data_IF_249168953719
#
_entry.id   IF_249168953719
#
_cell.length_a   1.000
_cell.length_b   1.000
_cell.length_c   1.000
_cell.angle_alpha   90.00
_cell.angle_beta   90.00
_cell.angle_gamma   90.00
#
_symmetry.space_group_name_H-M   'P 1'
#
loop_
_entity.id
_entity.type
_entity.pdbx_description
1 polymer ?
#
# COMPACT_ATOMS: atom_id res chain seq x y z
N UNK A 1 -7.52 -13.61 -10.85
CA UNK A 1 -7.07 -12.41 -10.54
C UNK A 1 -5.50 -12.92 -10.23
N UNK A 2 -4.41 -12.17 -10.19
CA UNK A 2 -2.66 -12.21 -10.02
C UNK A 2 -2.93 -12.97 -8.37
N UNK A 3 -1.47 -13.50 -8.13
CA UNK A 3 -1.16 -14.05 -6.94
C UNK A 3 -1.10 -13.08 -5.85
N UNK A 4 -1.48 -13.29 -4.38
CA UNK A 4 -1.14 -12.38 -3.27
C UNK A 4 0.42 -12.27 -3.11
N UNK A 5 1.40 -12.90 -3.36
CA UNK A 5 2.59 -12.53 -3.64
C UNK A 5 2.73 -11.01 -4.55
N UNK A 6 1.95 -10.67 -5.51
CA UNK A 6 1.49 -9.92 -6.35
C UNK A 6 1.08 -8.35 -5.46
N UNK A 7 0.20 -8.59 -4.13
CA UNK A 7 -0.33 -7.65 -3.37
C UNK A 7 0.91 -7.40 -2.30
N UNK A 8 1.04 -8.27 -1.29
CA UNK A 8 2.02 -8.08 -0.15
C UNK A 8 3.21 -8.49 -1.10
N UNK A 9 4.05 -7.10 -0.72
CA UNK A 9 5.72 -7.32 -1.16
C UNK A 9 6.30 -6.88 -0.15
N UNK A 10 7.62 -7.11 0.69
CA UNK A 10 8.57 -6.88 1.04
C UNK A 10 9.63 -5.95 0.93
N UNK A 11 9.49 -4.47 0.93
CA UNK A 11 10.53 -3.83 0.09
C UNK A 11 10.70 -2.13 1.11
N UNK A 12 11.78 -1.63 0.61
CA UNK A 12 12.02 -0.51 1.43
C UNK A 12 10.34 0.72 1.26
N UNK A 13 10.20 1.63 1.95
CA UNK A 13 9.45 3.06 1.98
C UNK A 13 10.10 4.11 1.10
N UNK A 14 9.21 4.96 1.25
CA UNK A 14 7.87 5.23 1.40
C UNK A 14 6.76 4.69 0.14
N UNK A 15 7.14 4.80 -0.90
CA UNK A 15 6.14 3.91 -1.67
C UNK A 15 6.37 3.27 -2.87
N UNK A 16 5.40 1.77 -2.88
CA UNK A 16 5.15 1.07 -3.88
C UNK A 16 5.72 1.49 -5.38
N UNK A 17 5.34 2.73 -6.17
CA UNK A 17 4.89 3.03 -7.45
C UNK A 17 6.34 4.19 -7.53
N UNK A 18 6.70 5.27 -6.36
CA UNK A 18 7.66 5.74 -6.29
C UNK A 18 9.40 5.51 -6.11
N UNK A 19 9.29 4.37 -5.23
CA UNK A 19 10.37 4.13 -4.89
C UNK A 19 10.65 2.41 -4.84
N UNK A 20 10.02 1.71 -4.81
CA UNK A 20 10.35 0.43 -4.74
C UNK A 20 10.09 -0.21 -6.84
N UNK A 21 9.19 0.45 -7.82
CA UNK A 21 9.21 0.22 -9.30
C UNK A 21 10.09 0.89 -9.32
N UNK A 22 10.60 2.01 -9.04
CA UNK A 22 11.79 2.85 -9.51
C UNK A 22 13.07 2.31 -9.38
N UNK A 23 13.39 1.68 -8.03
CA UNK A 23 14.62 0.67 -7.61
C UNK A 23 14.61 -0.65 -8.78
N UNK A 24 12.76 -1.44 -8.70
CA UNK A 24 13.58 -2.36 -9.48
C UNK A 24 14.13 -2.25 -10.93
N UNK A 25 13.40 -0.95 -11.73
CA UNK A 25 13.58 -0.50 -12.63
C UNK A 25 15.08 -0.70 -12.86
N UNK A 26 15.80 0.36 -11.73
CA UNK A 26 17.20 0.30 -12.05
C UNK A 26 18.01 -0.55 -11.70
N UNK A 27 17.47 -1.75 -10.81
CA UNK A 27 18.49 -2.90 -10.97
C UNK A 27 18.13 -3.24 -12.10
N UNK A 28 16.57 -4.08 -13.14
CA UNK A 28 16.61 -4.58 -14.47
C UNK A 28 17.65 -3.98 -15.44
N UNK A 29 17.87 -2.22 -15.53
CA UNK A 29 18.59 -1.60 -16.27
C UNK A 29 19.95 -1.92 -15.97
N UNK A 30 20.41 -1.93 -14.74
CA UNK A 30 21.62 -2.52 -14.76
C UNK A 30 22.07 -3.79 -15.20
N UNK A 31 21.39 -4.42 -14.79
CA UNK A 31 22.09 -5.86 -15.90
C UNK A 31 21.84 -6.05 -17.06
N UNK A 32 20.98 -4.99 -17.77
CA UNK A 32 21.29 -5.05 -19.08
C UNK A 32 22.54 -4.40 -19.55
N UNK A 33 22.74 -3.27 -18.63
CA UNK A 33 23.72 -1.71 -19.27
C UNK A 33 24.49 -1.79 -18.33
N UNK A 34 25.69 -2.71 -18.73
CA UNK A 34 26.44 -2.85 -17.24
C UNK A 34 27.92 -1.65 -18.25
N UNK A 35 28.03 -1.93 -19.15
CA UNK A 35 29.50 -1.46 -19.87
C UNK A 35 29.04 -0.05 -20.45
N UNK A 36 29.08 0.76 -19.44
CA UNK A 36 28.76 1.74 -19.47
C UNK A 36 29.88 3.07 -18.78
N UNK A 37 29.79 4.09 -19.53
CA UNK A 37 30.80 4.97 -18.13
C UNK A 37 29.95 6.00 -17.05
N UNK A 38 28.32 6.47 -17.61
CA UNK A 38 27.60 7.22 -17.09
C UNK A 38 26.06 6.32 -17.07
N UNK A 39 25.40 6.67 -15.92
CA UNK A 39 23.97 6.33 -16.57
C UNK A 39 23.59 7.77 -16.26
N UNK A 40 22.03 8.03 -17.03
CA UNK A 40 21.06 9.36 -17.21
C UNK A 40 19.68 8.81 -17.10
N UNK A 41 18.64 8.83 -15.76
CA UNK A 41 17.62 8.82 -15.39
C UNK A 41 17.13 9.76 -15.91
N UNK A 42 15.91 10.20 -16.85
CA UNK A 42 14.83 11.13 -16.40
C UNK A 42 13.58 10.16 -15.89
N UNK A 43 12.94 11.26 -14.72
CA UNK A 43 11.50 11.28 -14.22
C UNK A 43 10.72 12.02 -14.87
N UNK A 44 9.55 11.47 -15.24
CA UNK A 44 8.83 12.28 -15.70
C UNK A 44 7.16 12.09 -14.90
N UNK A 45 6.16 13.56 -15.24
CA UNK A 45 4.78 13.67 -14.33
C UNK A 45 4.78 13.27 -12.72
N UNK A 46 4.41 12.57 -12.57
CA UNK A 46 4.39 12.13 -10.73
C UNK A 46 5.53 12.03 -10.08
N UNK A 47 6.33 10.64 -10.72
CA UNK A 47 7.58 10.56 -10.14
C UNK A 47 8.27 11.88 -10.10
N UNK A 48 8.96 12.88 -11.29
CA UNK A 48 9.22 14.10 -11.31
C UNK A 48 8.60 15.19 -9.81
N UNK A 49 7.46 15.38 -10.15
CA UNK A 49 6.81 16.13 -8.88
C UNK A 49 7.12 15.50 -7.63
N UNK A 50 7.07 14.28 -6.96
CA UNK A 50 7.08 14.32 -5.75
C UNK A 50 7.72 12.99 -5.08
N UNK A 51 8.95 12.83 -6.14
CA UNK A 51 10.09 11.47 -6.26
C UNK A 51 10.90 12.23 -5.18
N UNK A 52 11.64 13.57 -4.78
CA UNK A 52 12.41 13.61 -3.86
C UNK A 52 12.08 13.68 -2.44
N UNK A 53 10.34 13.68 -2.47
CA UNK A 53 9.59 13.71 -0.80
C UNK A 53 9.38 11.74 -0.46
N UNK A 54 9.19 11.21 -1.79
CA UNK A 54 9.74 9.65 -2.31
C UNK A 54 10.90 9.12 -2.41
N UNK A 55 11.47 9.75 -1.97
CA UNK A 55 13.18 9.21 -2.30
C UNK A 55 13.63 7.95 -3.70
N UNK A 56 12.70 8.64 -4.70
CA UNK A 56 13.14 7.73 -5.85
C UNK A 56 14.58 8.02 -6.39
N UNK A 57 15.12 9.16 -6.48
CA UNK A 57 16.35 9.55 -6.63
C UNK A 57 17.19 8.47 -5.87
N UNK A 58 17.00 8.81 -4.41
CA UNK A 58 17.76 8.14 -4.00
C UNK A 58 17.64 6.27 -3.81
N UNK A 59 16.81 5.42 -3.97
CA UNK A 59 16.38 4.54 -4.77
C UNK A 59 16.81 3.59 -5.85
N UNK A 60 17.21 4.66 -7.01
CA UNK A 60 17.70 4.35 -8.01
C UNK A 60 19.40 4.82 -8.18
N UNK A 61 19.52 5.47 -7.19
CA UNK A 61 21.23 6.18 -7.01
C UNK A 61 21.80 4.98 -6.38
N UNK A 62 20.83 4.25 -5.05
CA UNK A 62 21.43 3.07 -4.37
C UNK A 62 21.68 2.13 -5.69
N UNK A 63 21.35 1.38 -6.44
CA UNK A 63 21.44 0.57 -7.39
C UNK A 63 22.44 1.10 -8.28
N UNK A 64 22.44 2.24 -9.15
CA UNK A 64 23.20 2.42 -10.13
C UNK A 64 24.77 3.12 -9.68
N UNK A 65 24.53 3.85 -8.80
CA UNK A 65 25.80 4.66 -8.48
C UNK A 65 27.06 4.44 -7.97
N UNK A 66 26.81 2.94 -7.55
CA UNK A 66 27.88 1.71 -7.34
C UNK A 66 28.45 1.43 -8.52
N UNK A 67 27.81 1.38 -9.58
CA UNK A 67 28.04 0.84 -11.06
C UNK A 67 29.05 1.41 -12.26
N UNK A 68 28.64 3.07 -12.27
CA UNK A 68 28.98 4.29 -12.61
C UNK A 68 27.79 5.22 -12.46
N UNK A 69 28.65 6.75 -12.36
CA UNK A 69 28.01 7.75 -11.88
C UNK A 69 26.73 8.16 -12.67
N UNK A 70 25.68 8.37 -11.76
CA UNK A 70 24.37 8.50 -12.42
C UNK A 70 23.85 9.46 -11.98
N UNK A 71 23.10 10.79 -13.02
CA UNK A 71 22.44 11.60 -13.53
C UNK A 71 20.98 11.79 -13.33
N UNK A 72 20.17 12.04 -12.35
CA UNK A 72 18.80 12.30 -12.39
C UNK A 72 18.48 13.45 -12.85
N UNK A 73 17.53 13.49 -14.18
CA UNK A 73 17.07 14.60 -14.47
C UNK A 73 15.24 14.73 -14.08
N UNK A 74 14.71 15.97 -13.66
CA UNK A 74 13.37 15.99 -13.91
C UNK A 74 12.63 16.31 -14.64
N UNK A 75 11.83 15.58 -14.75
CA UNK A 75 10.78 16.75 -16.03
C UNK A 75 8.91 16.14 -15.26
N UNK A 76 8.86 17.28 -13.96
CA UNK A 76 7.47 17.29 -13.60
C UNK A 76 6.78 17.35 -14.88
N UNK A 77 6.37 18.31 -15.17
CA UNK A 77 5.76 18.70 -16.27
C UNK A 77 4.86 18.44 -17.83
N UNK A 78 5.93 17.16 -17.91
CA UNK A 78 6.10 16.38 -19.07
C UNK A 78 5.41 14.96 -18.45
N UNK A 79 4.34 14.35 -18.88
CA UNK A 79 3.27 13.76 -18.61
C UNK A 79 3.72 12.64 -20.01
N UNK A 80 4.16 11.38 -19.89
CA UNK A 80 4.20 10.15 -20.92
C UNK A 80 2.74 9.41 -21.07
N UNK A 81 2.15 9.88 -22.34
CA UNK A 81 0.62 9.04 -22.96
C UNK A 81 0.67 7.72 -22.17
N UNK A 82 1.16 7.19 -21.92
CA UNK A 82 0.72 5.48 -21.65
C UNK A 82 0.63 5.63 -19.51
N UNK A 83 1.31 6.69 -18.79
CA UNK A 83 1.52 6.72 -17.60
C UNK A 83 1.72 7.98 -17.27
N UNK A 84 1.38 8.20 -16.05
CA UNK A 84 1.79 9.73 -15.16
C UNK A 84 3.39 9.52 -14.20
N UNK A 85 3.65 8.00 -14.09
CA UNK A 85 5.09 7.28 -13.87
C UNK A 85 5.97 6.76 -14.76
N UNK A 86 6.15 7.69 -15.61
CA UNK A 86 7.18 7.34 -16.56
C UNK A 86 8.89 7.47 -15.71
N UNK A 87 9.30 6.58 -16.61
CA UNK A 87 10.74 6.95 -16.04
C UNK A 87 11.98 6.46 -17.83
N UNK A 88 13.16 7.23 -18.06
CA UNK A 88 13.65 7.15 -19.24
C UNK A 88 15.07 6.97 -18.50
N UNK A 89 15.80 5.68 -18.90
CA UNK A 89 17.18 5.04 -18.26
C UNK A 89 18.05 5.79 -19.60
N UNK A 90 18.76 5.58 -19.52
CA UNK A 90 19.96 5.97 -20.63
C UNK A 90 21.18 5.66 -20.59
N UNK A 91 22.20 4.47 -20.82
CA UNK A 91 23.43 4.27 -20.27
C UNK A 91 24.25 4.63 -21.71
N UNK A 92 25.26 5.70 -21.21
CA UNK A 92 26.26 6.70 -22.15
C UNK A 92 27.78 5.99 -21.97
N UNK A 93 28.35 6.25 -22.90
CA UNK A 93 29.68 5.55 -23.28
C UNK A 93 30.55 6.79 -24.20
N UNK A 94 31.80 7.65 -23.70
CA UNK A 94 32.38 8.61 -24.48
C UNK A 94 30.97 9.21 -24.77
N UNK A 95 30.68 9.91 -23.81
CA UNK A 95 29.18 10.92 -23.79
C UNK A 95 28.01 10.34 -24.93
N UNK A 96 28.00 9.36 -25.44
CA UNK A 96 26.94 8.96 -26.23
C UNK A 96 25.87 7.55 -25.54
N UNK A 97 24.49 8.35 -25.97
CA UNK A 97 23.55 6.76 -25.49
C UNK A 97 23.96 5.53 -26.20
N UNK A 98 24.33 4.79 -25.26
CA UNK A 98 24.67 3.74 -26.25
C UNK A 98 23.23 2.43 -25.74
N UNK A 99 22.42 2.84 -24.61
CA UNK A 99 21.17 1.88 -24.40
C UNK A 99 20.36 3.33 -23.65
N UNK A 100 18.86 2.88 -24.46
CA UNK A 100 17.80 3.52 -23.26
C UNK A 100 16.87 2.65 -23.18
N UNK A 101 15.91 3.17 -22.11
CA UNK A 101 14.80 2.04 -21.90
C UNK A 101 13.84 3.30 -21.29
N UNK A 102 12.82 3.06 -21.62
CA UNK A 102 11.69 3.72 -21.27
C UNK A 102 10.50 2.96 -20.25
N UNK A 103 10.06 3.35 -19.13
CA UNK A 103 9.59 2.53 -18.15
C UNK A 103 8.28 2.87 -17.41
N UNK A 104 7.98 2.39 -17.03
CA UNK A 104 6.25 3.06 -16.29
C UNK A 104 6.29 1.57 -14.78
N UNK A 105 6.38 2.71 -13.77
CA UNK A 105 6.02 2.66 -12.58
C UNK A 105 4.15 2.57 -12.38
N UNK A 106 3.41 0.96 -12.27
CA UNK A 106 2.27 1.37 -12.51
C UNK A 106 1.62 0.88 -11.65
N UNK A 107 1.74 1.30 -10.34
CA UNK A 107 1.60 0.81 -9.04
C UNK A 107 1.90 -0.68 -8.18
N UNK A 108 1.84 -0.17 -6.94
CA UNK A 108 2.35 -2.03 -6.49
C UNK A 108 3.66 -2.51 -6.39
N UNK A 109 4.70 -1.47 -6.64
CA UNK A 109 6.36 -1.70 -7.73
C UNK A 109 5.95 -2.46 -8.65
N UNK A 110 5.06 -2.88 -9.57
CA UNK A 110 4.87 -3.69 -11.04
C UNK A 110 5.35 -2.52 -12.24
N UNK A 111 6.02 -2.61 -13.00
CA UNK A 111 6.65 -2.39 -14.31
C UNK A 111 6.06 -2.44 -15.74
N UNK A 112 5.32 -1.70 -16.23
CA UNK A 112 5.21 -2.00 -17.88
C UNK A 112 6.07 -0.83 -18.67
N UNK A 113 6.04 -1.34 -19.69
CA UNK A 113 6.67 -1.02 -21.39
C UNK A 113 5.30 -0.45 -21.90
N UNK A 114 5.26 0.34 -22.74
CA UNK A 114 4.44 1.03 -23.57
C UNK A 114 3.21 -0.15 -24.71
N UNK A 115 3.87 -1.45 -24.40
CA UNK A 115 3.10 -2.41 -25.05
C UNK A 115 2.52 -3.51 -24.20
N UNK A 116 3.10 -3.67 -23.09
CA UNK A 116 3.01 -4.67 -22.16
C UNK A 116 3.01 -4.13 -20.81
N UNK A 117 2.65 -4.90 -19.79
CA UNK A 117 3.52 -4.97 -18.84
C UNK A 117 4.62 -5.98 -18.43
N UNK A 118 5.84 -5.36 -18.08
CA UNK A 118 7.25 -6.33 -18.79
C UNK A 118 6.61 -8.20 -17.70
N UNK A 119 6.29 -8.17 -16.58
CA UNK A 119 5.93 -9.32 -16.10
C UNK A 119 4.20 -9.28 -16.37
N UNK A 120 3.77 -10.04 -16.92
CA UNK A 120 2.28 -10.61 -16.17
C UNK A 120 2.10 -11.75 -15.62
N UNK A 121 1.95 -11.46 -14.63
CA UNK A 121 2.05 -12.73 -13.49
C UNK A 121 0.57 -13.08 -13.75
N UNK A 122 0.69 -14.68 -13.69
CA UNK A 122 0.01 -15.79 -13.86
C UNK A 122 -1.04 -15.30 -13.07
N UNK A 123 -2.63 -15.50 -13.88
CA UNK A 123 -3.76 -15.75 -13.30
C UNK A 123 -3.91 -16.54 -12.58
N UNK A 124 -4.20 -16.66 -11.31
CA UNK A 124 -4.44 -18.12 -10.52
C UNK A 124 -6.36 -18.33 -10.07
N UNK A 125 -6.44 -17.22 -9.51
CA UNK A 125 -7.90 -16.99 -9.18
C UNK A 125 -9.18 -16.87 -10.28
N UNK A 126 -9.82 -17.69 -10.51
CA UNK A 126 -10.64 -18.08 -11.40
C UNK A 126 -11.82 -16.92 -11.44
N UNK A 127 -12.13 -16.89 -9.69
CA UNK A 127 -13.43 -15.88 -10.14
C UNK A 127 -12.87 -14.22 -9.55
N UNK A 128 -13.50 -13.08 -10.17
CA UNK A 128 -12.89 -11.85 -9.62
C UNK A 128 -13.64 -11.04 -8.93
N UNK A 129 -14.93 -11.37 -8.42
CA UNK A 129 -15.85 -10.35 -7.66
C UNK A 129 -16.18 -11.24 -6.40
N UNK A 130 -15.95 -10.66 -5.00
CA UNK A 130 -16.36 -10.65 -3.87
C UNK A 130 -17.72 -11.51 -3.77
N UNK A 131 -18.75 -11.20 -4.72
CA UNK A 131 -20.01 -11.69 -4.53
C UNK A 131 -19.68 -13.49 -4.95
N UNK A 132 -18.99 -13.77 -6.15
CA UNK A 132 -19.07 -14.82 -6.69
C UNK A 132 -18.30 -15.48 -6.05
N UNK A 133 -17.14 -15.29 -5.16
CA UNK A 133 -16.44 -15.84 -3.73
C UNK A 133 -17.15 -15.86 -2.98
N UNK A 134 -18.10 -15.39 -2.42
CA UNK A 134 -18.95 -15.73 -1.22
C UNK A 134 -20.01 -16.80 -1.81
N UNK A 135 -20.75 -16.47 -3.09
CA UNK A 135 -21.50 -17.69 -3.26
C UNK A 135 -20.86 -19.37 -3.22
N UNK A 136 -19.15 -19.36 -3.99
CA UNK A 136 -18.65 -20.23 -3.92
C UNK A 136 -18.33 -20.74 -2.40
N UNK A 137 -18.27 -19.79 -1.27
CA UNK A 137 -18.17 -19.96 0.10
C UNK A 137 -19.21 -20.90 0.71
N UNK A 138 -20.24 -20.44 0.22
CA UNK A 138 -21.94 -20.69 0.90
C UNK A 138 -22.06 -22.55 -0.18
N UNK A 139 -21.72 -22.62 -1.16
CA UNK A 139 -21.74 -23.77 -2.17
C UNK A 139 -20.95 -24.64 -1.43
N UNK A 140 -19.67 -24.42 -1.07
CA UNK A 140 -18.32 -25.15 -1.06
C UNK A 140 -18.24 -25.63 0.92
N UNK A 141 -19.49 -25.15 1.36
CA UNK A 141 -19.22 -24.91 2.63
C UNK A 141 -17.55 -24.26 3.56
N UNK A 142 -17.49 -23.62 2.87
CA UNK A 142 -15.85 -23.28 3.07
C UNK A 142 -16.06 -21.02 3.51
N UNK A 143 -14.63 -20.84 3.34
CA UNK A 143 -14.71 -19.55 3.75
C UNK A 143 -13.50 -19.06 2.74
N UNK A 144 -13.24 -17.71 3.04
CA UNK A 144 -12.55 -16.91 1.92
C UNK A 144 -11.28 -17.36 1.94
N UNK A 145 -10.37 -17.81 3.05
CA UNK A 145 -9.20 -18.19 3.20
C UNK A 145 -9.14 -19.40 2.76
N UNK A 146 -9.90 -20.43 2.96
CA UNK A 146 -9.88 -21.08 2.05
C UNK A 146 -10.12 -21.43 0.58
N UNK A 147 -10.53 -20.58 -0.16
CA UNK A 147 -10.91 -19.91 -1.34
C UNK A 147 -9.32 -19.93 -1.74
N UNK A 148 -8.72 -18.90 -0.95
CA UNK A 148 -7.07 -18.89 -1.04
C UNK A 148 -6.12 -20.05 -1.42
N UNK A 149 -6.72 -20.62 -0.43
CA UNK A 149 -5.70 -22.08 -0.33
C UNK A 149 -6.08 -22.94 -1.46
N UNK A 150 -7.23 -22.82 -1.79
CA UNK A 150 -7.49 -23.55 -3.22
C UNK A 150 -6.74 -22.79 -4.62
N UNK A 151 -6.60 -21.83 -4.57
CA UNK A 151 -6.33 -21.36 -5.98
C UNK A 151 -4.55 -21.05 -5.76
N UNK A 152 -4.10 -20.53 -4.59
CA UNK A 152 -2.87 -20.39 -4.53
C UNK A 152 -1.79 -21.76 -4.34
N UNK A 153 -2.37 -22.79 -3.46
CA UNK A 153 -1.58 -23.81 -2.70
C UNK A 153 -1.21 -23.64 -1.62
N UNK A 154 -0.31 -25.02 -1.01
CA UNK A 154 0.22 -25.12 0.38
C UNK A 154 1.85 -23.81 0.37
N UNK A 155 2.60 -23.73 -0.87
CA UNK A 155 3.35 -22.25 -0.61
C UNK A 155 3.15 -21.27 -0.13
N UNK A 156 1.68 -20.64 -0.40
CA UNK A 156 1.32 -19.86 0.30
C UNK A 156 1.44 -19.50 1.63
N UNK A 157 1.42 -20.38 1.92
CA UNK A 157 1.44 -20.04 4.11
C UNK A 157 2.77 -19.97 4.20
N UNK A 158 4.01 -20.21 3.98
CA UNK A 158 5.38 -20.04 4.13
C UNK A 158 5.42 -18.41 3.68
N UNK A 159 4.67 -18.42 2.68
CA UNK A 159 4.82 -16.71 2.24
C UNK A 159 4.37 -15.87 3.17
N UNK A 160 3.08 -15.99 3.02
CA UNK A 160 2.35 -15.19 4.46
C UNK A 160 2.94 -15.31 6.02
N UNK A 161 3.83 -15.94 6.20
CA UNK A 161 4.33 -16.29 7.59
C UNK A 161 5.32 -15.38 7.56
N UNK A 162 6.70 -15.58 6.35
CA UNK A 162 7.38 -14.31 6.04
C UNK A 162 6.85 -12.99 6.49
N UNK A 163 5.99 -12.78 5.36
CA UNK A 163 5.15 -11.57 5.41
C UNK A 163 4.55 -10.73 6.72
N UNK A 164 3.76 -11.73 7.57
CA UNK A 164 3.58 -11.10 8.87
C UNK A 164 4.63 -11.36 10.04
N UNK A 165 5.90 -12.25 9.95
CA UNK A 165 7.17 -11.86 10.41
C UNK A 165 7.54 -10.74 10.06
N UNK A 166 7.77 -10.11 9.29
CA UNK A 166 8.40 -8.70 8.65
C UNK A 166 7.33 -7.31 8.89
N UNK A 167 6.33 -7.74 8.91
CA UNK A 167 4.72 -6.82 9.52
C UNK A 167 4.96 -6.66 11.15
N UNK A 168 5.22 -7.38 11.75
CA UNK A 168 5.72 -7.71 13.25
C UNK A 168 6.71 -7.05 13.63
N UNK A 169 8.03 -7.12 12.85
CA UNK A 169 9.37 -6.47 12.62
C UNK A 169 9.29 -5.34 12.87
N UNK A 170 8.75 -4.28 11.94
CA UNK A 170 8.40 -3.12 11.11
C UNK A 170 7.35 -2.49 12.44
N UNK A 171 6.46 -3.01 13.13
CA UNK A 171 5.80 -2.60 14.49
C UNK A 171 6.60 -2.06 15.60
N UNK A 172 7.51 -3.31 15.68
CA UNK A 172 8.78 -3.60 17.07
C UNK A 172 9.88 -2.44 16.73
N UNK A 173 10.62 -1.93 15.42
CA UNK A 173 11.36 -1.03 14.93
C UNK A 173 10.77 0.14 14.96
N UNK A 174 9.56 0.70 14.72
CA UNK A 174 8.94 1.80 15.07
C UNK A 174 8.01 2.35 16.30
N UNK A 175 7.98 0.77 17.24
CA UNK A 175 7.73 1.36 18.29
C UNK A 175 8.58 2.25 19.42
N UNK A 176 10.25 1.50 18.90
CA UNK A 176 11.66 1.87 19.31
C UNK A 176 12.16 2.89 19.01
N UNK A 177 11.63 3.70 17.72
CA UNK A 177 12.19 4.54 17.04
C UNK A 177 11.86 5.76 17.65
N UNK A 178 12.47 7.10 17.76
CA UNK A 178 12.29 8.21 18.45
C UNK A 178 12.72 9.51 17.46
N UNK A 179 12.87 10.52 17.78
CA UNK A 179 12.94 11.76 16.89
C UNK A 179 11.67 12.47 15.95
N UNK A 180 12.56 12.43 14.93
CA UNK A 180 12.02 13.66 13.69
C UNK A 180 11.94 12.69 12.25
N UNK A 181 11.32 12.75 11.40
CA UNK A 181 11.02 12.19 10.12
C UNK A 181 12.07 13.15 9.06
N UNK A 182 12.98 11.86 8.25
CA UNK A 182 13.14 12.76 7.54
C UNK A 182 12.39 14.16 6.53
N UNK A 183 13.25 14.86 5.73
CA UNK A 183 12.69 15.83 4.59
C UNK A 183 12.39 16.80 5.43
N UNK A 184 11.57 18.16 4.79
CA UNK A 184 11.53 19.35 5.50
C UNK A 184 10.27 19.76 6.28
N UNK A 185 9.44 18.79 6.30
CA UNK A 185 8.58 19.07 7.41
C UNK A 185 8.76 18.96 8.59
N UNK A 186 9.39 18.52 9.60
CA UNK A 186 9.86 17.79 10.75
C UNK A 186 9.37 17.22 11.32
N UNK A 187 8.23 16.42 11.34
CA UNK A 187 7.00 15.82 11.37
C UNK A 187 7.86 15.02 12.82
N UNK A 188 7.41 15.05 13.95
CA UNK A 188 7.78 14.34 15.10
C UNK A 188 7.63 12.55 15.23
N UNK A 189 8.22 11.72 15.23
CA UNK A 189 7.92 10.18 15.48
C UNK A 189 6.92 10.30 16.64
N UNK A 190 5.67 9.74 17.05
CA UNK A 190 4.41 9.96 18.01
C UNK A 190 4.24 8.29 18.39
N UNK A 191 4.63 7.19 17.52
CA UNK A 191 4.11 6.01 17.99
C UNK A 191 5.19 5.50 19.34
N UNK A 192 5.74 5.62 19.89
CA UNK A 192 6.28 5.18 20.76
C UNK A 192 5.76 6.13 22.14
N UNK A 193 5.48 7.08 22.20
CA UNK A 193 4.74 7.95 23.10
C UNK A 193 3.10 7.88 22.88
N UNK A 194 2.25 7.45 21.87
CA UNK A 194 1.38 7.19 21.96
C UNK A 194 1.27 5.32 22.39
N UNK A 195 2.23 4.48 22.49
CA UNK A 195 2.54 3.24 22.88
C UNK A 195 2.60 3.51 24.57
N UNK A 196 3.29 4.10 25.26
CA UNK A 196 3.84 5.03 26.32
C UNK A 196 2.70 5.15 27.58
N UNK A 197 1.77 5.84 26.50
CA UNK A 197 0.14 6.40 26.94
C UNK A 197 -0.49 5.80 27.16
N UNK A 198 -0.77 4.18 25.75
CA UNK A 198 -1.54 3.47 26.17
C UNK A 198 -1.76 2.53 27.42
N UNK A 199 -0.38 2.97 28.03
CA UNK A 199 -0.42 1.82 29.48
C UNK A 199 -1.24 2.54 30.84
N UNK A 200 -1.61 3.84 30.10
CA UNK A 200 -2.29 4.54 31.56
C UNK A 200 -3.68 4.54 31.04
N UNK A 201 -4.13 3.72 29.85
CA UNK A 201 -5.32 3.55 29.46
C UNK A 201 -5.93 2.74 30.05
N UNK A 202 -7.75 2.28 30.27
CA UNK A 202 -7.90 0.90 30.45
C UNK A 202 -9.47 0.39 29.19
N UNK A 203 -9.47 -0.76 28.95
CA UNK A 203 -10.67 -0.78 28.16
C UNK A 203 -10.15 -0.48 26.91
N UNK A 204 -11.59 -0.19 26.05
CA UNK A 204 -11.30 0.75 24.56
C UNK A 204 -10.67 2.05 24.14
N UNK A 205 -10.27 2.65 25.09
CA UNK A 205 -9.43 3.73 24.88
C UNK A 205 -7.51 2.91 25.10
N UNK A 206 -7.56 1.96 25.72
CA UNK A 206 -6.17 1.55 25.81
C UNK A 206 -6.29 0.71 24.05
N UNK A 207 -7.12 -0.34 24.13
CA UNK A 207 -7.35 -0.65 22.42
C UNK A 207 -6.75 0.21 21.85
N UNK A 208 -7.94 1.12 21.77
CA UNK A 208 -7.50 2.22 20.14
C UNK A 208 -6.43 2.71 20.14
N UNK A 209 -5.28 3.05 21.69
CA UNK A 209 -4.49 4.30 21.62
C UNK A 209 -3.90 2.94 20.75
N UNK A 210 -3.31 1.61 21.22
CA UNK A 210 -2.22 0.91 20.90
C UNK A 210 -2.80 0.39 19.32
N UNK A 211 -3.77 0.46 18.67
CA UNK A 211 -3.80 0.47 17.14
C UNK A 211 -3.28 1.84 16.49
N UNK A 212 -3.67 2.36 17.34
CA UNK A 212 -3.08 4.12 16.86
C UNK A 212 -1.29 3.84 16.90
N UNK A 213 -0.47 3.48 18.21
CA UNK A 213 0.67 3.13 18.25
C UNK A 213 1.24 2.45 17.17
N UNK A 214 0.57 1.22 16.61
CA UNK A 214 1.28 0.29 15.73
C UNK A 214 0.97 1.08 14.50
N UNK A 215 -0.28 1.31 13.85
CA UNK A 215 -0.16 2.28 12.47
C UNK A 215 0.60 3.18 12.39
N UNK A 216 0.61 3.95 13.37
CA UNK A 216 2.11 5.14 13.53
C UNK A 216 3.30 4.64 13.51
N UNK A 217 4.26 3.59 13.67
CA UNK A 217 4.67 2.62 14.30
C UNK A 217 5.26 2.01 12.67
N UNK A 218 4.32 1.17 12.04
CA UNK A 218 4.92 1.27 10.58
C UNK A 218 4.98 2.51 9.95
N UNK A 219 4.17 3.50 9.62
CA UNK A 219 3.75 4.24 9.03
C UNK A 219 5.07 5.36 9.10
N UNK A 220 5.57 5.51 9.99
CA UNK A 220 6.64 5.72 10.49
C UNK A 220 7.84 5.23 9.94
N UNK A 221 8.17 4.05 9.90
CA UNK A 221 9.48 3.62 9.54
C UNK A 221 9.20 3.33 7.99
N UNK A 222 7.67 3.39 7.31
CA UNK A 222 8.04 3.55 5.63
C UNK A 222 8.41 5.15 5.58
N UNK A 223 7.93 6.01 5.93
CA UNK A 223 8.33 7.29 5.95
C UNK A 223 9.29 7.69 6.05
N UNK A 224 10.49 7.01 6.51
CA UNK A 224 11.59 7.29 6.92
C UNK A 224 12.57 5.66 5.85
N UNK A 225 12.02 4.94 4.54
CA UNK A 225 13.17 4.60 3.90
C UNK A 225 12.44 3.16 4.58
N UNK A 226 12.48 2.63 5.63
CA UNK A 226 12.53 1.51 6.18
C UNK A 226 12.13 0.45 5.37
N UNK A 227 12.52 -0.64 5.97
CA UNK A 227 11.65 -2.19 5.36
C UNK A 227 10.57 -2.22 5.94
N UNK A 228 9.36 -2.06 5.00
CA UNK A 228 7.82 -2.27 5.40
C UNK A 228 7.06 -3.67 4.27
N UNK A 229 5.98 -3.64 3.84
CA UNK A 229 5.26 -4.75 3.60
C UNK A 229 4.07 -3.56 2.70
N UNK A 230 3.70 -3.96 1.67
CA UNK A 230 2.56 -3.46 0.95
C UNK A 230 1.22 -3.70 1.22
N UNK A 231 0.03 -3.24 2.01
CA UNK A 231 -1.05 -3.83 2.04
C UNK A 231 -1.77 -2.57 1.82
N UNK A 232 -2.38 -2.28 0.77
CA UNK A 232 -2.12 -3.02 -0.82
C UNK A 232 -0.83 -2.18 -0.95
N UNK A 233 -0.39 -1.20 -0.71
CA UNK A 233 0.94 -0.39 -0.64
C UNK A 233 1.43 0.16 0.35
N UNK A 234 2.64 1.08 0.23
CA UNK A 234 3.24 1.32 1.02
C UNK A 234 2.85 2.14 1.98
N UNK A 235 2.28 3.61 0.96
CA UNK A 235 0.90 4.59 1.75
C UNK A 235 0.29 3.76 2.83
N UNK A 236 -0.48 2.85 2.42
CA UNK A 236 -1.29 2.47 3.81
C UNK A 236 -0.55 1.12 4.52
N UNK A 237 0.19 0.97 4.26
CA UNK A 237 0.98 -0.23 4.80
C UNK A 237 0.59 -0.32 6.46
N UNK A 238 0.73 0.64 7.15
CA UNK A 238 0.28 0.69 8.59
C UNK A 238 -1.06 0.22 9.30
N UNK A 239 -2.22 0.28 8.26
CA UNK A 239 -3.49 -0.33 8.42
C UNK A 239 -3.46 -1.60 8.73
N UNK A 240 -3.38 -2.90 8.01
CA UNK A 240 -3.67 -4.19 8.28
C UNK A 240 -2.66 -4.60 9.14
N UNK A 241 -1.36 -4.65 9.46
CA UNK A 241 -0.88 -5.05 10.73
C UNK A 241 -0.60 -4.37 11.63
N UNK A 242 -1.41 -3.47 11.79
CA UNK A 242 -1.73 -2.44 13.30
C UNK A 242 -2.84 -3.27 14.11
N UNK A 243 -4.19 -3.24 12.86
CA UNK A 243 -4.97 -4.14 13.51
C UNK A 243 -4.77 -5.76 13.93
N UNK A 244 -4.00 -6.23 13.15
CA UNK A 244 -4.05 -8.04 12.47
C UNK A 244 -3.04 -8.25 14.44
N UNK A 245 -2.14 -6.91 14.37
CA UNK A 245 -0.87 -7.09 15.49
C UNK A 245 -1.51 -7.03 16.73
N UNK A 246 -2.43 -5.78 17.01
CA UNK A 246 -3.41 -5.46 18.06
C UNK A 246 -4.74 -6.87 18.53
N UNK A 247 -4.74 -7.55 17.88
CA UNK A 247 -5.50 -8.36 18.07
C UNK A 247 -4.67 -9.93 18.18
N UNK A 248 -3.40 -10.35 17.43
CA UNK A 248 -2.90 -10.90 18.02
C UNK A 248 -2.14 -10.98 19.55
N UNK A 249 -1.75 -9.89 19.85
CA UNK A 249 -1.51 -9.77 21.07
C UNK A 249 -2.78 -9.50 22.47
N UNK A 250 -4.02 -9.08 21.69
CA UNK A 250 -5.09 -8.80 22.84
C UNK A 250 -6.06 -9.77 23.41
N UNK A 251 -6.06 -11.09 22.23
CA UNK A 251 -6.75 -11.72 22.15
C UNK A 251 -5.94 -13.00 21.88
N UNK A 252 -5.06 -13.61 22.22
CA UNK A 252 -3.98 -14.77 22.30
C UNK A 252 -4.22 -15.47 20.89
N UNK A 253 -4.75 -15.04 19.68
CA UNK A 253 -5.08 -16.45 18.84
C UNK A 253 -3.54 -16.72 18.29
N UNK A 254 -3.62 -18.19 17.63
CA UNK A 254 -2.72 -18.78 17.77
C UNK A 254 -2.31 -18.25 15.92
N UNK A 255 -0.94 -18.05 15.83
CA UNK A 255 -0.56 -17.54 14.60
C UNK A 255 -0.80 -17.89 13.25
N UNK A 256 -1.07 -19.42 13.11
CA UNK A 256 -2.10 -19.66 11.77
C UNK A 256 -2.99 -19.10 11.91
N UNK A 257 -4.61 -19.02 12.84
CA UNK A 257 -5.05 -18.06 12.15
C UNK A 257 -4.99 -16.64 11.92
N UNK A 258 -3.69 -15.69 12.37
CA UNK A 258 -3.47 -14.82 11.93
C UNK A 258 -3.20 -14.67 10.46
N UNK A 259 -2.46 -15.74 10.26
CA UNK A 259 -2.03 -15.99 8.52
C UNK A 259 -3.40 -16.29 7.90
N UNK A 260 -4.45 -16.96 8.70
CA UNK A 260 -5.57 -17.14 7.25
C UNK A 260 -6.45 -16.05 7.06
N UNK A 261 -6.58 -15.07 8.42
CA UNK A 261 -6.83 -13.66 8.84
C UNK A 261 -6.14 -12.52 7.26
N UNK A 262 -5.02 -13.35 7.30
CA UNK A 262 -4.08 -11.83 6.21
C UNK A 262 -4.41 -12.45 4.93
N UNK A 263 -4.52 -13.45 4.87
CA UNK A 263 -4.59 -14.27 3.33
C UNK A 263 -6.14 -13.99 2.64
N UNK A 264 -7.41 -13.78 3.67
CA UNK A 264 -8.59 -13.00 3.74
C UNK A 264 -8.42 -11.86 3.18
N UNK A 265 -7.51 -10.81 3.90
CA UNK A 265 -7.09 -9.65 3.42
C UNK A 265 -6.64 -9.36 2.12
N UNK A 266 -5.82 -10.16 1.97
CA UNK A 266 -5.49 -10.20 0.62
C UNK A 266 -6.13 -10.40 -0.62
N UNK A 267 -6.96 -11.41 -0.35
CA UNK A 267 -8.41 -11.77 -0.86
C UNK A 267 -9.11 -10.70 -1.77
N UNK A 268 -9.62 -9.77 -0.56
CA UNK A 268 -10.57 -8.15 -1.26
C UNK A 268 -9.46 -7.35 -1.35
N UNK A 269 -8.12 -6.80 -0.67
CA UNK A 269 -6.93 -6.10 -1.52
C UNK A 269 -7.22 -6.21 -2.92
N UNK A 270 -7.01 -7.78 -3.25
CA UNK A 270 -6.61 -7.79 -4.68
C UNK A 270 -8.06 -7.94 -5.94
N UNK A 271 -9.81 -8.55 -5.27
CA UNK A 271 -10.71 -7.79 -6.00
C UNK A 271 -10.53 -6.56 -6.47
N UNK A 272 -10.16 -5.41 -5.28
CA UNK A 272 -10.02 -3.88 -5.17
C UNK A 272 -9.19 -3.27 -6.32
N UNK A 273 -7.85 -4.17 -6.14
CA UNK A 273 -6.88 -3.92 -7.19
C UNK A 273 -7.10 -4.41 -8.82
N UNK A 274 -7.72 -5.82 -8.84
CA UNK A 274 -8.22 -6.10 -9.92
C UNK A 274 -9.29 -5.33 -10.66
N UNK A 275 -10.63 -5.23 -9.96
CA UNK A 275 -11.44 -4.42 -10.35
C UNK A 275 -11.67 -3.12 -11.11
N UNK A 276 -10.57 -2.15 -9.90
CA UNK A 276 -10.44 -0.56 -9.75
C UNK A 276 -8.78 -0.80 -9.75
N UNK A 277 -7.95 0.31 -8.96
CA UNK A 277 -6.88 0.78 -8.66
C UNK A 277 -6.46 0.84 -7.46
N UNK A 278 -5.19 0.31 -6.95
CA UNK A 278 -4.94 0.46 -5.43
C UNK A 278 -4.10 1.56 -5.85
N UNK A 279 -3.81 2.56 -6.73
CA UNK A 279 -2.75 3.79 -6.72
C UNK A 279 -3.43 4.81 -6.71
N UNK A 280 -2.62 5.62 -5.62
CA UNK A 280 -3.22 6.79 -5.28
C UNK A 280 -2.99 8.24 -6.41
N UNK A 281 -2.35 7.67 -7.34
CA UNK A 281 -2.40 8.30 -8.54
C UNK A 281 -3.14 8.52 -9.57
N UNK A 282 -4.22 7.42 -9.59
CA UNK A 282 -5.23 6.99 -10.30
C UNK A 282 -6.32 7.31 -9.58
N UNK A 283 -6.59 6.52 -8.47
CA UNK A 283 -7.93 6.91 -7.74
C UNK A 283 -7.83 7.81 -6.66
N UNK A 284 -6.73 7.76 -6.30
CA UNK A 284 -6.60 8.65 -5.09
C UNK A 284 -6.45 7.72 -3.74
N UNK A 285 -6.68 8.67 -2.67
CA UNK A 285 -6.01 7.28 -0.92
C UNK A 285 -7.22 7.07 -1.17
N UNK A 286 -8.42 7.01 -1.45
CA UNK A 286 -9.37 5.71 -1.34
C UNK A 286 -8.95 4.33 -1.51
N UNK A 287 -8.19 4.33 -2.80
CA UNK A 287 -7.37 3.10 -3.62
C UNK A 287 -6.57 2.99 -2.48
N UNK A 288 -6.14 3.10 -1.62
CA UNK A 288 -4.96 2.91 -0.76
C UNK A 288 -5.02 3.03 0.65
N UNK A 289 -5.27 3.84 1.48
CA UNK A 289 -5.93 3.86 2.27
C UNK A 289 -7.44 3.39 3.11
N UNK A 290 -8.27 3.41 2.19
CA UNK A 290 -9.83 3.01 1.59
C UNK A 290 -9.64 1.33 1.56
N UNK A 291 -8.80 0.60 0.83
CA UNK A 291 -8.17 -0.58 0.47
C UNK A 291 -7.97 -1.46 1.42
N UNK A 292 -6.96 -0.80 2.66
CA UNK A 292 -6.13 -1.20 3.55
C UNK A 292 -7.22 -1.50 4.60
N UNK A 293 -8.23 -0.28 4.44
CA UNK A 293 -9.10 -0.28 5.81
C UNK A 293 -10.34 -1.33 5.44
N UNK A 294 -10.98 -1.92 4.40
CA UNK A 294 -11.40 -2.99 4.04
C UNK A 294 -10.81 -4.07 4.25
N UNK A 295 -9.24 -4.40 3.77
CA UNK A 295 -8.87 -5.71 4.00
C UNK A 295 -8.53 -5.95 5.65
N UNK A 296 -8.39 -4.94 6.72
CA UNK A 296 -8.13 -4.88 7.78
C UNK A 296 -9.48 -5.05 8.29
N UNK A 297 -10.45 -4.74 7.93
CA UNK A 297 -12.07 -5.19 8.49
C UNK A 297 -12.46 -6.69 8.05
N UNK A 298 -12.04 -7.07 7.15
CA UNK A 298 -12.54 -8.41 6.87
C UNK A 298 -11.54 -9.56 7.57
N UNK A 299 -10.21 -8.71 7.59
CA UNK A 299 -9.38 -10.02 8.54
C UNK A 299 -10.23 -9.92 10.13
N UNK A 300 -9.96 -8.93 10.55
CA UNK A 300 -10.82 -8.77 12.24
C UNK A 300 -11.99 -9.62 11.95
N UNK A 301 -12.82 -9.47 11.32
CA UNK A 301 -14.09 -10.04 11.02
C UNK A 301 -14.13 -11.48 11.22
N UNK A 302 -13.22 -11.73 10.48
CA UNK A 302 -12.41 -13.56 10.51
C UNK A 302 -12.48 -14.21 11.45
N UNK A 303 -11.22 -13.07 12.18
CA UNK A 303 -11.02 -13.32 13.17
C UNK A 303 -11.79 -13.79 14.38
N UNK A 304 -12.69 -13.01 14.74
CA UNK A 304 -13.67 -13.06 15.72
C UNK A 304 -15.23 -14.14 14.89
N UNK A 305 -14.95 -14.96 13.89
CA UNK A 305 -15.55 -15.87 13.28
C UNK A 305 -16.76 -15.47 12.56
N UNK A 306 -17.06 -14.16 11.97
CA UNK A 306 -17.90 -13.74 10.76
C UNK A 306 -17.83 -14.82 9.56
N UNK A 307 -19.67 -14.89 9.61
CA UNK A 307 -19.41 -15.66 8.52
C UNK A 307 -19.33 -14.85 7.43
N UNK A 308 -19.25 -15.55 6.06
CA UNK A 308 -18.58 -15.28 4.53
C UNK A 308 -19.28 -13.74 4.72
N UNK A 309 -20.92 -13.37 4.67
CA UNK A 309 -21.67 -12.23 4.60
C UNK A 309 -20.98 -11.13 5.25
N UNK A 310 -21.00 -11.47 6.71
CA UNK A 310 -20.72 -10.12 7.35
C UNK A 310 -19.21 -10.25 7.40
N UNK A 311 -18.22 -10.64 6.78
CA UNK A 311 -16.68 -10.96 6.51
C UNK A 311 -16.82 -9.46 5.19
N UNK A 312 -18.14 -9.50 4.14
CA UNK A 312 -17.36 -8.60 2.80
C UNK A 312 -18.48 -7.52 3.74
N UNK A 313 -19.52 -7.66 4.67
CA UNK A 313 -20.06 -6.16 4.91
C UNK A 313 -18.79 -5.40 5.83
N UNK A 314 -18.24 -5.82 6.60
CA UNK A 314 -17.22 -5.22 7.07
C UNK A 314 -16.28 -4.70 6.38
N UNK A 315 -15.75 -5.51 5.34
CA UNK A 315 -14.48 -4.91 4.30
C UNK A 315 -15.28 -4.06 3.20
N UNK A 316 -17.31 -4.00 2.88
CA UNK A 316 -17.71 -2.92 2.62
C UNK A 316 -17.43 -2.03 2.95
N UNK A 317 -18.00 -1.33 4.62
CA UNK A 317 -17.90 -0.29 5.09
C UNK A 317 -16.73 0.24 5.22
N UNK A 318 -15.52 -0.77 5.24
CA UNK A 318 -14.07 -0.05 5.41
C UNK A 318 -13.98 0.87 4.21
N UNK A 319 -14.21 0.27 3.11
CA UNK A 319 -13.97 0.91 1.59
C UNK A 319 -15.34 1.89 1.84
N UNK A 320 -16.42 2.10 1.93
CA UNK A 320 -17.45 2.87 1.47
C UNK A 320 -17.12 3.94 2.41
N UNK A 321 -16.56 3.96 3.67
CA UNK A 321 -16.53 5.53 4.27
C UNK A 321 -15.05 5.92 3.69
N UNK A 322 -14.59 5.72 2.96
CA UNK A 322 -12.89 6.12 2.86
C UNK A 322 -13.41 6.95 1.37
N UNK A 323 -14.57 6.74 0.56
CA UNK A 323 -15.07 7.05 -0.97
C UNK A 323 -14.88 8.53 -0.79
N UNK A 324 -14.12 9.02 -1.84
CA UNK A 324 -13.74 10.31 -2.34
C UNK A 324 -12.39 10.80 -1.77
N UNK A 325 -11.91 9.93 -0.52
CA UNK A 325 -10.52 10.46 -0.52
C UNK A 325 -9.30 10.75 -1.36
N UNK A 326 -8.82 12.47 -1.64
CA UNK A 326 -7.73 12.72 -1.93
C UNK A 326 -6.48 12.02 -1.77
N UNK A 327 -5.41 12.22 -2.68
CA UNK A 327 -4.14 11.67 -2.33
C UNK A 327 -3.11 13.34 -2.44
N UNK A 328 -3.30 14.21 -1.71
CA UNK A 328 -2.35 15.07 -1.76
C UNK A 328 -1.29 15.51 -0.57
N UNK A 329 -0.04 14.42 -0.27
CA UNK A 329 0.56 14.70 0.31
C UNK A 329 1.55 15.67 0.40
N UNK A 330 1.73 16.30 1.61
CA UNK A 330 2.32 17.68 2.04
C UNK A 330 3.44 17.56 1.58
N UNK A 331 4.03 18.51 1.08
CA UNK A 331 5.69 18.56 0.04
C UNK A 331 6.12 17.17 -0.53
N UNK A 332 5.27 16.86 -1.37
CA UNK A 332 5.38 15.31 -1.59
C UNK A 332 5.93 14.14 -0.68
N UNK A 333 5.63 14.25 0.73
CA UNK A 333 6.02 13.80 1.37
C UNK A 333 5.34 12.81 1.52
N UNK A 334 5.40 11.48 2.44
CA UNK A 334 4.34 10.16 2.66
C UNK A 334 4.12 10.36 4.33
N UNK A 335 4.01 11.63 4.46
CA UNK A 335 4.20 11.87 6.46
C UNK A 335 3.00 12.67 6.56
N UNK A 336 2.07 13.76 5.84
CA UNK A 336 1.06 14.53 6.60
C UNK A 336 0.00 14.53 4.95
N UNK A 337 -1.32 13.92 5.06
CA UNK A 337 -2.12 13.19 5.74
C UNK A 337 -1.89 11.68 6.23
N UNK A 338 -0.78 11.26 5.77
CA UNK A 338 -0.32 10.19 5.17
C UNK A 338 -0.42 9.14 6.38
N UNK A 339 0.84 9.13 7.80
CA UNK A 339 0.43 8.71 8.72
C UNK A 339 -0.92 8.17 9.73
N UNK A 340 -1.33 10.27 9.56
CA UNK A 340 -2.87 9.80 10.67
C UNK A 340 -3.45 8.88 10.16
N UNK A 341 -3.95 9.17 8.62
CA UNK A 341 -4.99 8.60 7.72
C UNK A 341 -4.70 6.86 7.97
N UNK A 342 -3.47 6.36 8.28
CA UNK A 342 -3.25 4.94 7.94
C UNK A 342 -3.92 4.72 10.23
N UNK A 343 -3.27 5.55 11.03
CA UNK A 343 -3.91 5.38 12.06
C UNK A 343 -5.72 5.84 12.39
N UNK A 344 -6.10 6.11 11.65
CA UNK A 344 -7.52 6.19 11.78
C UNK A 344 -8.27 5.20 11.04
N UNK A 345 -7.49 4.65 9.83
CA UNK A 345 -8.08 3.35 8.96
C UNK A 345 -8.20 2.36 10.25
N UNK A 346 -6.76 2.27 10.57
CA UNK A 346 -6.89 1.19 11.45
C UNK A 346 -8.41 1.14 12.51
N UNK A 347 -7.93 2.40 13.18
CA UNK A 347 -9.76 2.37 14.23
C UNK A 347 -10.53 1.68 13.18
N UNK A 348 -10.72 2.59 12.53
CA UNK A 348 -11.98 2.45 11.34
C UNK A 348 -12.34 1.02 10.57
N UNK A 349 -11.45 0.56 10.44
CA UNK A 349 -11.67 -1.13 10.43
C UNK A 349 -11.96 -2.04 11.59
N UNK A 350 -11.52 -1.45 12.82
CA UNK A 350 -11.97 -2.30 14.12
C UNK A 350 -13.45 -1.85 14.58
N UNK A 351 -13.80 -0.85 14.02
CA UNK A 351 -15.43 -0.26 14.06
C UNK A 351 -16.07 -0.84 13.30
N UNK A 352 -15.92 -1.15 12.03
CA UNK A 352 -16.50 -1.84 10.60
C UNK A 352 -16.70 -3.28 11.28
N UNK A 353 -15.16 -3.70 11.47
CA UNK A 353 -15.44 -5.36 12.52
C UNK A 353 -16.72 -5.53 13.37
N UNK A 354 -16.40 -4.34 14.33
CA UNK A 354 -17.44 -4.93 15.36
C UNK A 354 -19.06 -4.23 15.02
N UNK A 355 -19.42 -3.85 14.04
CA UNK A 355 -20.44 -3.18 13.44
C UNK A 355 -21.26 -4.78 12.77
N UNK A 356 -20.41 -5.20 11.60
CA UNK A 356 -20.44 -6.43 10.68
C UNK A 356 -20.75 -7.41 11.69
N UNK A 357 -20.03 -7.75 12.47
CA UNK A 357 -20.09 -8.79 13.79
C UNK A 357 -21.47 -9.02 14.61
N UNK A 358 -21.66 -7.29 14.83
CA UNK A 358 -23.20 -7.34 15.65
C UNK A 358 -24.16 -7.52 15.05
N UNK A 359 -24.33 -7.53 13.28
CA UNK A 359 -25.59 -8.02 12.26
C UNK A 359 -25.98 -9.20 12.30
N UNK A 360 -26.35 -9.72 11.28
CA UNK A 360 -26.92 -11.03 10.84
C UNK A 360 -25.89 -11.04 9.11
N UNK A 361 -25.04 -9.93 9.01
CA UNK A 361 -24.54 -9.87 7.85
C UNK A 361 -25.29 -9.35 6.87
N UNK A 362 -26.53 -9.18 6.75
CA UNK A 362 -27.25 -8.75 5.70
C UNK A 362 -26.88 -6.70 5.70
N UNK A 363 -27.11 -6.68 4.18
CA UNK A 363 -26.42 -5.26 3.82
C UNK A 363 -26.84 -4.94 2.40
N UNK A 364 -27.37 -3.67 1.66
CA UNK A 364 -27.84 -3.44 0.47
C UNK A 364 -26.78 -3.18 -0.37
N UNK A 365 -25.55 -2.67 -0.10
CA UNK A 365 -24.36 -2.20 -0.92
C UNK A 365 -23.35 -3.29 -0.93
N UNK A 366 -23.34 -4.10 -1.86
CA UNK A 366 -21.82 -5.01 -1.90
C UNK A 366 -20.58 -4.71 -2.13
N UNK A 367 -19.67 -5.21 -1.48
CA UNK A 367 -18.14 -4.89 -2.03
C UNK A 367 -17.91 -4.48 -3.09
N UNK A 368 -18.08 -4.97 -4.29
CA UNK A 368 -18.21 -5.09 -5.70
C UNK A 368 -18.44 -3.91 -6.13
N UNK A 369 -19.86 -3.29 -5.67
CA UNK A 369 -20.09 -2.42 -6.10
C UNK A 369 -19.40 -0.71 -5.20
N UNK A 370 -18.98 -1.09 -4.45
CA UNK A 370 -18.45 0.25 -3.69
C UNK A 370 -16.64 0.08 -4.58
N UNK A 371 -16.59 -0.98 -4.47
CA UNK A 371 -15.05 -1.12 -5.76
C UNK A 371 -15.38 -0.42 -7.13
N UNK A 372 -16.53 -0.55 -7.59
CA UNK A 372 -17.13 -0.18 -8.84
C UNK A 372 -16.93 1.50 -8.40
N UNK A 373 -17.75 2.05 -7.67
CA UNK A 373 -17.80 3.65 -6.94
C UNK A 373 -16.64 3.92 -6.77
N UNK A 374 -15.85 3.53 -5.85
CA UNK A 374 -14.42 4.13 -5.78
C UNK A 374 -13.70 3.93 -7.47
N UNK A 375 -13.69 3.12 -8.60
CA UNK A 375 -13.19 3.47 -9.64
C UNK A 375 -13.77 4.59 -10.17
N UNK A 376 -14.92 4.98 -10.18
CA UNK A 376 -15.78 5.84 -10.79
C UNK A 376 -15.37 7.65 -10.37
N UNK A 377 -15.54 7.49 -9.17
CA UNK A 377 -15.20 8.38 -8.42
C UNK A 377 -13.87 9.22 -8.08
N UNK A 378 -12.85 7.88 -8.47
CA UNK A 378 -11.16 7.97 -8.68
C UNK A 378 -10.99 8.99 -9.67
N UNK A 379 -11.41 8.49 -11.14
CA UNK A 379 -11.12 8.96 -12.48
C UNK A 379 -12.01 10.46 -12.24
N UNK A 380 -13.06 10.65 -11.70
CA UNK A 380 -13.87 11.70 -11.28
C UNK A 380 -12.83 13.37 -10.88
N UNK A 381 -11.88 12.12 -9.76
CA UNK A 381 -11.23 13.23 -8.79
C UNK A 381 -10.33 13.99 -9.69
N UNK A 382 -10.17 15.92 -9.72
CA UNK A 382 -9.24 16.58 -10.19
C UNK A 382 -7.85 15.78 -10.41
N UNK A 383 -7.03 15.83 -11.07
CA UNK A 383 -5.83 15.27 -11.56
C UNK A 383 -4.63 16.02 -10.12
N UNK A 384 -5.08 17.16 -9.55
CA UNK A 384 -4.26 18.19 -8.85
C UNK A 384 -4.61 17.47 -7.24
N UNK A 385 -5.72 16.11 -7.39
CA UNK A 385 -5.75 15.43 -6.29
C UNK A 385 -5.78 14.21 -5.72
N UNK A 386 -4.75 14.31 -7.11
CA UNK A 386 -3.97 12.57 -7.53
C UNK A 386 -2.50 12.37 -7.50
N UNK A 387 -1.98 12.71 -5.97
CA UNK A 387 -0.40 12.34 -5.65
C UNK A 387 0.26 13.69 -6.89
N UNK A 388 -0.25 14.81 -6.80
CA UNK A 388 1.05 15.74 -7.71
C UNK A 388 1.09 16.81 -6.78
N UNK A 389 0.91 16.51 -5.56
CA UNK A 389 1.53 17.66 -4.09
C UNK A 389 1.31 19.22 -4.65
N UNK A 390 -0.06 19.58 -5.20
CA UNK A 390 -0.45 21.01 -5.77
C UNK A 390 -1.61 21.15 -5.40
N UNK A 391 -2.45 20.53 -4.84
CA UNK A 391 -3.93 20.15 -4.57
C UNK A 391 -4.43 20.44 -3.13
N UNK A 392 -5.22 20.48 -2.58
CA UNK A 392 -5.81 20.22 -1.29
C UNK A 392 -4.80 20.47 0.15
N UNK A 393 -4.69 19.93 0.75
CA UNK A 393 -3.95 19.97 1.80
C UNK A 393 -2.72 20.51 1.70
N UNK A 394 -1.85 20.12 0.44
CA UNK A 394 -0.40 20.43 -0.21
C UNK A 394 -0.23 22.35 -0.13
N UNK A 395 -1.27 22.45 -1.28
CA UNK A 395 -1.50 23.47 -1.77
C UNK A 395 -1.68 25.06 -0.42
N UNK A 396 -2.01 24.05 0.52
CA UNK A 396 -2.85 25.20 2.00
C UNK A 396 -1.57 25.59 2.82
N UNK A 397 -0.53 23.94 2.46
CA UNK A 397 0.37 24.08 3.83
C UNK A 397 1.61 25.14 2.64
N UNK A 398 1.37 25.82 2.70
CA UNK A 398 2.72 27.23 2.01
C UNK A 398 3.36 27.51 2.67
N UNK A 399 4.13 26.48 3.15
CA UNK A 399 5.24 26.93 4.37
C UNK A 399 5.72 28.27 5.08
N UNK A 400 4.14 29.15 5.13
CA UNK A 400 4.42 30.34 5.88
C UNK A 400 4.04 30.02 7.18
N UNK A 401 5.45 29.74 8.44
CA UNK A 401 5.33 29.86 9.45
C UNK A 401 5.60 31.19 9.76
#
# INVERSE_FOLDING_TARGET
MESLKELYKIGNGPSSSHTMGPKKAAERFAERSRDVDSYRVTLYGSLAATGKGHLTDVAILSVLEPIAPTQIVWEPKVVLPFHPNGMLFEGLKAGKVVDSWTIYSIGGGALANESSRLEIPASIYPLTTISEIKDWCYHEGKTYWEYVNDCEGPEIWDYLDRIWTVMCETIQRGLNNDGVLPGGLKVARKASTYWVKSKSYTDSLKSRAQIYAYALATSEENASGGIVVTAPTCGSCGVVPAVLYHLANSRDFLRIRILRALATAGLFGNVAKTNASISGAEVGCQGEVGVACAMAAAAACQLFGGTPSQIEYAAEMGLEHHLGLTCDPVCGLVQVPCIERNAIAAARAFDANAYATLSDGSHMVSFDRVVEVMNETGHNLPSLYRETSEGGLARRYNGKK
#
